data_IF_614418169898
#
_entry.id   IF_614418169898
#
_cell.length_a   1.000
_cell.length_b   1.000
_cell.length_c   1.000
_cell.angle_alpha   90.00
_cell.angle_beta   90.00
_cell.angle_gamma   90.00
#
_symmetry.space_group_name_H-M   'P 1'
#
loop_
_entity.id
_entity.type
_entity.pdbx_description
1 polymer ?
#
# COMPACT_ATOMS: atom_id res chain seq x y z
N UNK A 1 -86.47 58.89 -38.89
CA UNK A 1 -85.09 58.69 -39.62
C UNK A 1 -83.77 58.59 -38.30
N UNK A 2 -83.55 60.20 -37.75
CA UNK A 2 -82.81 60.16 -36.34
C UNK A 2 -82.85 59.23 -35.30
N UNK A 3 -83.86 58.52 -34.69
CA UNK A 3 -84.25 58.02 -33.46
C UNK A 3 -83.42 56.20 -34.40
N UNK A 4 -83.43 55.92 -35.39
CA UNK A 4 -83.36 54.68 -36.13
C UNK A 4 -81.34 54.44 -36.03
N UNK A 5 -81.02 55.95 -36.55
CA UNK A 5 -79.71 56.21 -36.38
C UNK A 5 -79.21 55.83 -34.86
N UNK A 6 -80.01 56.75 -34.11
CA UNK A 6 -79.12 56.57 -32.58
C UNK A 6 -78.94 54.69 -31.84
N UNK A 7 -80.14 53.91 -32.00
CA UNK A 7 -80.35 52.53 -32.10
C UNK A 7 -79.30 51.90 -32.63
N UNK A 8 -79.11 52.15 -33.73
CA UNK A 8 -77.88 51.23 -34.55
C UNK A 8 -76.62 51.84 -33.84
N UNK A 9 -75.88 53.23 -33.66
CA UNK A 9 -74.99 53.59 -32.81
C UNK A 9 -75.10 52.61 -31.79
N UNK A 10 -75.91 52.83 -31.10
CA UNK A 10 -75.96 52.44 -29.36
C UNK A 10 -75.56 51.01 -29.87
N UNK A 11 -76.22 50.18 -30.29
CA UNK A 11 -76.16 48.39 -30.71
C UNK A 11 -74.54 48.83 -31.15
N UNK A 12 -73.72 49.05 -31.85
CA UNK A 12 -72.39 49.42 -33.01
C UNK A 12 -71.82 49.11 -31.43
N UNK A 13 -71.73 50.07 -30.50
CA UNK A 13 -70.81 50.35 -29.11
C UNK A 13 -70.95 49.52 -28.50
N UNK A 14 -72.20 49.14 -28.17
CA UNK A 14 -72.74 48.20 -26.89
C UNK A 14 -71.90 46.53 -27.59
N UNK A 15 -71.65 45.91 -29.05
CA UNK A 15 -71.13 45.16 -29.77
C UNK A 15 -69.56 45.36 -29.52
N UNK A 16 -68.89 46.58 -29.67
CA UNK A 16 -67.19 47.01 -29.28
C UNK A 16 -67.13 46.63 -28.03
N UNK A 17 -67.86 47.08 -27.13
CA UNK A 17 -67.36 46.88 -25.89
C UNK A 17 -67.59 45.56 -25.14
N UNK A 18 -68.58 44.52 -25.81
CA UNK A 18 -68.65 42.96 -25.24
C UNK A 18 -67.63 42.33 -26.37
N UNK A 19 -66.81 42.79 -26.70
CA UNK A 19 -66.01 42.13 -28.12
C UNK A 19 -64.64 42.67 -27.49
N UNK A 20 -64.09 43.56 -26.86
CA UNK A 20 -63.33 43.93 -26.11
C UNK A 20 -62.84 43.73 -24.82
N UNK A 21 -64.28 43.09 -24.01
CA UNK A 21 -64.00 42.45 -22.78
C UNK A 21 -63.80 40.72 -23.20
N UNK A 22 -64.10 40.19 -23.93
CA UNK A 22 -64.64 38.81 -24.49
C UNK A 22 -62.72 38.61 -24.99
N UNK A 23 -62.30 39.92 -25.34
CA UNK A 23 -60.83 39.17 -25.40
C UNK A 23 -59.76 38.81 -24.65
N UNK A 24 -60.29 40.11 -23.58
CA UNK A 24 -59.56 40.28 -22.43
C UNK A 24 -59.73 38.94 -21.37
N UNK A 25 -60.81 38.62 -21.42
CA UNK A 25 -60.66 36.93 -20.34
C UNK A 25 -59.86 36.10 -20.96
N UNK A 26 -60.18 35.62 -22.23
CA UNK A 26 -59.69 34.35 -23.41
C UNK A 26 -57.92 34.93 -22.78
N UNK A 27 -57.14 35.88 -22.98
CA UNK A 27 -55.85 36.28 -22.57
C UNK A 27 -54.93 35.90 -21.56
N UNK A 28 -56.11 36.23 -20.23
CA UNK A 28 -56.15 35.99 -19.09
C UNK A 28 -56.05 34.48 -18.66
N UNK A 29 -57.01 33.80 -19.01
CA UNK A 29 -56.90 32.16 -18.88
C UNK A 29 -55.80 31.92 -19.91
N UNK A 30 -55.48 31.96 -20.65
CA UNK A 30 -54.22 31.86 -21.58
C UNK A 30 -52.51 31.65 -20.70
N UNK A 31 -52.65 33.39 -19.94
CA UNK A 31 -51.57 33.35 -19.07
C UNK A 31 -51.80 32.33 -18.07
N UNK A 32 -52.98 32.24 -17.23
CA UNK A 32 -53.00 31.47 -16.74
C UNK A 32 -52.47 30.32 -16.93
N UNK A 33 -52.91 29.51 -17.73
CA UNK A 33 -52.56 28.54 -18.23
C UNK A 33 -50.91 28.08 -18.85
N UNK A 34 -50.76 29.10 -18.89
CA UNK A 34 -49.07 29.21 -19.40
C UNK A 34 -48.43 28.95 -18.28
N UNK A 35 -48.65 29.87 -17.07
CA UNK A 35 -48.15 29.73 -15.85
C UNK A 35 -48.12 28.60 -15.19
N UNK A 36 -49.59 28.09 -15.35
CA UNK A 36 -49.49 26.60 -14.65
C UNK A 36 -48.35 25.62 -15.33
N UNK A 37 -48.39 25.69 -16.84
CA UNK A 37 -47.09 24.81 -17.44
C UNK A 37 -46.19 25.06 -17.05
N UNK A 38 -45.74 26.45 -16.83
CA UNK A 38 -44.35 26.77 -16.73
C UNK A 38 -43.72 25.95 -14.71
N UNK A 39 -44.73 26.10 -14.21
CA UNK A 39 -44.88 25.46 -12.91
C UNK A 39 -44.80 24.31 -12.37
N UNK A 40 -45.55 23.54 -13.58
CA UNK A 40 -44.94 22.29 -13.77
C UNK A 40 -43.78 21.55 -14.10
N UNK A 41 -43.24 22.26 -15.16
CA UNK A 41 -41.86 22.15 -15.58
C UNK A 41 -40.71 22.26 -14.61
N UNK A 42 -40.94 23.67 -14.31
CA UNK A 42 -40.50 23.75 -12.85
C UNK A 42 -40.48 22.75 -11.70
N UNK A 43 -41.27 22.08 -11.50
CA UNK A 43 -41.91 21.40 -9.74
C UNK A 43 -40.91 20.08 -10.85
N UNK A 44 -40.84 19.65 -11.97
CA UNK A 44 -40.21 18.55 -12.82
C UNK A 44 -38.87 18.74 -12.22
N UNK A 45 -38.24 19.97 -12.96
CA UNK A 45 -36.90 20.13 -12.80
C UNK A 45 -36.89 20.16 -11.07
N UNK A 46 -37.20 20.89 -10.46
CA UNK A 46 -37.25 20.77 -8.73
C UNK A 46 -36.73 18.95 -8.05
N UNK A 47 -37.82 18.59 -8.97
CA UNK A 47 -38.00 17.27 -8.21
C UNK A 47 -36.61 16.28 -8.77
N UNK A 48 -35.71 16.57 -9.97
CA UNK A 48 -34.48 16.02 -10.59
C UNK A 48 -33.86 16.78 -10.22
N UNK A 49 -33.39 18.15 -9.69
CA UNK A 49 -32.45 18.16 -8.72
C UNK A 49 -32.54 17.74 -7.51
N UNK A 50 -33.53 17.49 -6.87
CA UNK A 50 -33.67 17.05 -5.30
C UNK A 50 -33.42 15.30 -5.13
N UNK A 51 -33.75 14.51 -6.37
CA UNK A 51 -33.41 13.16 -6.71
C UNK A 51 -31.98 13.59 -7.03
N UNK A 52 -30.84 14.40 -7.81
CA UNK A 52 -29.49 14.13 -7.65
C UNK A 52 -29.36 14.43 -6.58
N UNK A 53 -29.54 15.89 -5.40
CA UNK A 53 -28.76 15.53 -4.40
C UNK A 53 -28.55 14.59 -3.68
N UNK A 54 -30.01 13.55 -3.56
CA UNK A 54 -30.31 12.99 -2.68
C UNK A 54 -29.21 11.49 -2.75
N UNK A 55 -29.11 11.07 -4.25
CA UNK A 55 -27.93 10.25 -4.76
C UNK A 55 -26.86 10.68 -4.35
N UNK A 56 -26.72 12.00 -4.97
CA UNK A 56 -24.87 12.71 -4.18
C UNK A 56 -24.85 12.85 -2.56
N UNK A 57 -25.73 12.81 -1.97
CA UNK A 57 -25.82 12.86 -0.57
C UNK A 57 -25.71 11.45 0.13
N UNK A 58 -26.24 10.21 -0.64
CA UNK A 58 -26.02 8.51 -0.37
C UNK A 58 -24.70 8.01 -0.85
N UNK A 59 -24.23 8.67 -1.72
CA UNK A 59 -22.59 8.31 -2.29
C UNK A 59 -21.88 9.15 -1.22
N UNK A 60 -22.01 10.03 -0.67
CA UNK A 60 -20.84 10.82 -0.09
C UNK A 60 -21.03 9.90 0.91
N UNK A 61 -22.60 9.46 1.85
CA UNK A 61 -22.31 8.64 2.85
C UNK A 61 -22.06 7.35 2.83
N UNK A 62 -22.05 6.56 1.71
CA UNK A 62 -20.89 5.59 1.53
C UNK A 62 -19.60 5.32 1.47
N UNK A 63 -18.47 6.67 0.37
CA UNK A 63 -17.67 6.84 1.04
C UNK A 63 -17.02 7.01 2.29
N UNK A 64 -18.05 7.96 2.98
CA UNK A 64 -17.35 8.02 4.66
C UNK A 64 -17.36 6.68 5.17
N UNK A 65 -18.23 6.03 4.60
CA UNK A 65 -18.35 4.61 5.41
C UNK A 65 -17.33 3.44 5.32
N UNK A 66 -16.80 3.61 3.56
CA UNK A 66 -15.92 2.97 3.46
C UNK A 66 -14.62 3.18 3.94
N UNK A 67 -14.21 4.94 3.90
CA UNK A 67 -13.49 4.89 4.55
C UNK A 67 -13.19 5.17 5.86
N UNK A 68 -14.09 4.81 6.38
CA UNK A 68 -13.79 4.35 8.07
C UNK A 68 -13.72 2.50 8.10
N UNK A 69 -14.07 2.03 7.40
CA UNK A 69 -14.06 0.32 7.24
C UNK A 69 -12.11 -0.03 7.15
N UNK A 70 -11.80 1.21 6.31
CA UNK A 70 -10.45 1.28 5.77
C UNK A 70 -9.84 1.77 6.96
N UNK A 71 -9.92 2.61 7.69
CA UNK A 71 -9.29 3.20 8.57
C UNK A 71 -8.93 2.01 9.70
N UNK A 72 -10.05 1.12 10.38
CA UNK A 72 -10.12 0.39 10.87
C UNK A 72 -9.49 -0.64 10.56
N UNK A 73 -9.62 -1.26 9.53
CA UNK A 73 -8.68 -2.07 9.09
C UNK A 73 -7.06 -1.81 9.04
N UNK A 74 -6.56 -0.61 8.60
CA UNK A 74 -5.33 -0.21 8.71
C UNK A 74 -4.83 -0.12 10.82
N UNK A 75 -5.89 -0.39 11.18
CA UNK A 75 -5.64 -0.03 12.67
C UNK A 75 -5.71 -1.34 13.15
N UNK A 76 -6.48 -2.65 12.87
CA UNK A 76 -5.98 -3.58 12.90
C UNK A 76 -4.76 -4.09 12.17
N UNK A 77 -4.34 -4.32 11.20
CA UNK A 77 -2.96 -4.33 11.20
C UNK A 77 -1.83 -3.37 11.02
N UNK A 78 -1.70 -2.57 11.90
CA UNK A 78 -0.67 -1.77 12.96
C UNK A 78 -0.61 -2.66 14.57
N UNK A 79 -1.89 -3.31 14.75
CA UNK A 79 -1.93 -4.05 15.99
C UNK A 79 -1.50 -5.32 15.86
N UNK A 80 -1.39 -5.72 14.34
CA UNK A 80 -1.19 -7.02 14.34
C UNK A 80 0.52 -7.27 14.08
N UNK A 81 1.46 -6.00 13.71
CA UNK A 81 2.08 -5.71 13.54
C UNK A 81 2.93 -5.92 14.90
N UNK A 82 2.56 -4.31 15.94
CA UNK A 82 2.70 -4.77 17.09
C UNK A 82 3.18 -5.98 17.69
N UNK A 83 2.37 -6.96 17.74
CA UNK A 83 2.18 -7.94 18.56
C UNK A 83 2.91 -8.84 17.80
N UNK A 84 3.29 -8.73 16.50
CA UNK A 84 4.37 -9.53 15.74
C UNK A 84 5.95 -9.07 16.25
N UNK A 85 5.94 -8.18 16.52
CA UNK A 85 6.83 -7.45 17.12
C UNK A 85 7.68 -7.87 18.20
N UNK A 86 6.91 -7.53 18.95
CA UNK A 86 6.25 -7.80 20.61
C UNK A 86 6.89 -9.78 20.82
N UNK A 87 6.33 -10.71 19.73
CA UNK A 87 6.64 -11.76 19.76
C UNK A 87 8.05 -12.21 19.10
N UNK A 88 8.28 -10.91 18.21
CA UNK A 88 9.80 -11.14 17.81
C UNK A 88 10.70 -10.66 18.74
N UNK A 89 10.80 -9.75 19.43
CA UNK A 89 11.67 -9.26 20.96
C UNK A 89 11.49 -10.53 21.56
N UNK A 90 10.43 -10.77 22.15
CA UNK A 90 10.14 -12.65 23.24
C UNK A 90 11.21 -13.28 22.36
N UNK A 91 11.01 -13.96 21.07
CA UNK A 91 11.72 -14.93 20.89
C UNK A 91 13.63 -14.77 20.69
N UNK A 92 13.44 -13.16 20.48
CA UNK A 92 15.41 -12.72 20.52
C UNK A 92 15.68 -12.89 22.26
N UNK A 93 14.99 -12.67 22.92
CA UNK A 93 15.28 -12.45 24.21
C UNK A 93 15.34 -13.87 24.94
N UNK A 94 14.80 -15.01 24.25
CA UNK A 94 14.82 -16.48 24.85
C UNK A 94 15.88 -16.85 24.00
N UNK A 95 16.73 -16.65 23.13
CA UNK A 95 17.58 -16.65 22.24
C UNK A 95 18.70 -16.28 22.51
N UNK A 96 18.91 -15.11 23.06
CA UNK A 96 19.81 -14.67 24.12
C UNK A 96 20.40 -15.34 25.54
N UNK A 97 19.33 -15.71 26.26
CA UNK A 97 19.58 -16.39 27.26
C UNK A 97 20.11 -17.82 26.91
N UNK A 98 19.59 -18.48 25.67
CA UNK A 98 19.93 -19.91 26.00
C UNK A 98 21.57 -19.92 24.99
N UNK A 99 21.89 -18.84 24.23
CA UNK A 99 23.17 -18.49 23.63
C UNK A 99 24.01 -18.39 25.02
N UNK A 100 23.85 -17.61 25.88
CA UNK A 100 24.70 -16.99 27.43
C UNK A 100 24.64 -18.10 27.81
N UNK A 101 23.39 -19.14 28.45
CA UNK A 101 23.36 -20.74 28.46
C UNK A 101 24.65 -21.68 28.06
N UNK A 102 24.45 -22.12 26.61
CA UNK A 102 25.58 -22.28 25.81
C UNK A 102 27.31 -22.13 26.26
N UNK A 103 27.23 -20.67 25.92
CA UNK A 103 28.73 -19.94 26.22
C UNK A 103 28.63 -20.30 28.32
N UNK A 104 28.14 -20.34 29.11
CA UNK A 104 28.59 -20.83 30.46
C UNK A 104 28.82 -22.40 30.25
N UNK A 105 28.05 -22.93 29.35
CA UNK A 105 28.39 -24.37 29.98
C UNK A 105 29.31 -24.95 28.97
N UNK A 106 29.60 -24.38 27.84
CA UNK A 106 31.18 -24.51 27.64
C UNK A 106 32.31 -23.97 28.54
N UNK A 107 32.40 -22.45 28.69
CA UNK A 107 33.13 -22.63 29.92
C UNK A 107 33.54 -23.28 30.73
N UNK A 108 32.65 -23.89 31.16
CA UNK A 108 32.19 -25.14 32.19
C UNK A 108 33.38 -26.36 31.97
N UNK A 109 32.72 -26.73 30.48
CA UNK A 109 33.06 -28.09 29.85
C UNK A 109 34.84 -27.79 30.43
N UNK A 110 35.50 -26.60 29.47
CA UNK A 110 36.75 -26.06 29.22
C UNK A 110 37.23 -26.08 30.63
N UNK A 111 36.98 -25.72 31.53
CA UNK A 111 37.16 -25.52 32.71
C UNK A 111 37.55 -27.40 33.55
N UNK A 112 36.46 -28.14 33.25
CA UNK A 112 36.92 -29.48 33.49
C UNK A 112 38.00 -30.38 32.74
N UNK A 113 37.97 -29.93 31.66
CA UNK A 113 39.01 -30.44 30.17
C UNK A 113 40.21 -29.74 31.04
N UNK A 114 41.21 -28.87 31.75
CA UNK A 114 42.09 -27.73 31.81
C UNK A 114 42.55 -28.67 33.43
N UNK A 115 41.01 -28.97 34.10
CA UNK A 115 41.53 -29.50 35.38
C UNK A 115 41.92 -30.85 35.43
N UNK A 116 41.35 -31.55 34.34
CA UNK A 116 41.80 -33.58 34.09
C UNK A 116 43.19 -33.27 33.24
N UNK A 117 43.14 -32.42 32.36
CA UNK A 117 45.22 -32.73 31.82
C UNK A 117 46.09 -32.03 32.90
N UNK A 118 45.75 -31.08 34.15
CA UNK A 118 46.47 -30.72 34.99
C UNK A 118 46.52 -32.16 35.98
N UNK A 119 45.36 -32.73 36.11
CA UNK A 119 45.77 -33.92 37.00
C UNK A 119 46.24 -35.46 36.16
N UNK A 120 45.88 -35.14 35.43
CA UNK A 120 46.68 -36.28 34.15
C UNK A 120 48.40 -35.80 34.02
N UNK A 121 48.76 -34.65 33.48
CA UNK A 121 50.12 -34.00 33.92
C UNK A 121 50.60 -34.28 35.07
N UNK A 122 50.36 -34.06 36.49
CA UNK A 122 50.66 -34.19 37.69
C UNK A 122 50.70 -35.77 37.71
N UNK A 123 49.61 -36.71 37.21
CA UNK A 123 50.01 -38.07 37.32
C UNK A 123 51.32 -38.71 36.49
N UNK A 124 51.57 -38.19 35.79
CA UNK A 124 52.70 -38.56 35.34
C UNK A 124 54.39 -37.89 35.72
N UNK A 125 53.98 -37.24 36.07
CA UNK A 125 54.82 -36.32 37.04
C UNK A 125 55.48 -37.06 38.55
N UNK A 126 54.53 -38.18 39.03
CA UNK A 126 54.76 -38.78 40.24
C UNK A 126 55.27 -40.31 39.46
N UNK A 127 54.63 -40.73 38.40
CA UNK A 127 55.07 -42.03 38.00
C UNK A 127 56.27 -42.07 37.56
N UNK A 128 57.52 -42.21 38.51
CA UNK A 128 58.66 -42.87 37.98
C UNK A 128 59.20 -43.65 36.90
N UNK A 129 58.03 -44.31 35.95
CA UNK A 129 58.07 -45.23 34.67
C UNK A 129 58.00 -43.84 33.50
N UNK A 130 57.34 -42.77 34.02
CA UNK A 130 57.81 -42.02 32.66
C UNK A 130 58.72 -40.80 32.47
N UNK A 131 59.33 -40.82 33.79
CA UNK A 131 60.55 -39.64 34.29
C UNK A 131 62.14 -40.61 33.17
N UNK A 132 61.48 -41.84 33.15
CA UNK A 132 63.22 -42.75 32.28
C UNK A 132 63.28 -42.71 30.92
N UNK A 133 62.05 -42.82 30.49
CA UNK A 133 61.60 -42.30 29.12
C UNK A 133 61.81 -41.00 28.17
N UNK A 134 61.27 -39.92 28.80
CA UNK A 134 61.75 -38.55 28.26
C UNK A 134 63.09 -38.22 28.21
N UNK A 135 64.25 -38.66 28.51
CA UNK A 135 65.26 -38.45 28.54
C UNK A 135 66.26 -38.91 27.22
N UNK A 136 65.60 -39.92 26.25
CA UNK A 136 66.39 -40.54 24.92
C UNK A 136 65.53 -39.78 23.77
N UNK A 137 64.44 -38.66 23.80
CA UNK A 137 63.98 -38.43 22.65
C UNK A 137 63.86 -36.71 22.31
N UNK A 138 65.21 -36.13 22.63
CA UNK A 138 65.48 -34.83 22.91
C UNK A 138 66.62 -34.62 21.73
N UNK A 139 67.18 -35.68 20.89
CA UNK A 139 67.95 -35.34 19.79
C UNK A 139 67.74 -35.69 18.57
N UNK A 140 65.86 -36.48 18.43
CA UNK A 140 65.83 -36.17 17.27
C UNK A 140 64.67 -35.50 16.32
N UNK A 141 64.77 -34.56 16.69
CA UNK A 141 63.38 -33.62 16.23
C UNK A 141 64.09 -32.37 16.05
N UNK A 142 65.29 -32.37 15.02
CA UNK A 142 65.97 -31.23 14.26
C UNK A 142 65.70 -31.10 12.97
N UNK A 143 64.46 -31.57 12.52
CA UNK A 143 64.21 -31.52 10.73
C UNK A 143 63.06 -30.61 10.40
N UNK A 144 63.59 -29.52 9.79
CA UNK A 144 62.68 -28.27 9.07
C UNK A 144 61.05 -27.86 9.28
N UNK A 145 61.02 -26.60 9.48
CA UNK A 145 59.80 -25.94 9.00
C UNK A 145 59.29 -26.83 6.84
N UNK A 146 58.80 -27.32 6.93
CA UNK A 146 58.37 -27.58 5.58
C UNK A 146 57.23 -26.67 5.06
N UNK A 147 57.58 -25.40 4.70
CA UNK A 147 56.51 -24.56 3.94
C UNK A 147 56.07 -25.12 2.84
N UNK A 148 54.67 -25.34 3.02
CA UNK A 148 53.62 -25.49 2.25
C UNK A 148 53.18 -24.09 2.26
N UNK A 149 53.50 -23.44 1.61
CA UNK A 149 53.05 -22.52 0.21
C UNK A 149 51.74 -23.88 -0.60
N UNK A 150 50.99 -23.88 -0.36
CA UNK A 150 49.56 -23.75 -1.01
C UNK A 150 48.72 -23.01 -0.39
N UNK A 151 48.21 -21.52 -1.51
CA UNK A 151 47.80 -21.24 -2.45
C UNK A 151 47.18 -22.35 -3.29
N UNK A 152 45.70 -22.25 -2.92
CA UNK A 152 44.97 -22.37 -3.72
C UNK A 152 43.65 -21.50 -3.30
N UNK A 153 43.92 -20.54 -4.12
CA UNK A 153 42.71 -19.91 -4.68
C UNK A 153 41.47 -20.33 -5.56
N UNK A 154 40.47 -20.65 -4.44
CA UNK A 154 39.33 -21.09 -5.38
C UNK A 154 38.80 -19.71 -5.18
N UNK A 155 38.75 -19.16 -6.10
CA UNK A 155 37.87 -18.45 -6.93
C UNK A 155 36.74 -19.03 -6.77
N UNK A 156 35.15 -19.39 -6.74
CA UNK A 156 33.96 -19.66 -7.02
C UNK A 156 33.04 -18.71 -6.30
N UNK A 157 33.17 -17.63 -7.54
CA UNK A 157 32.38 -17.67 -8.58
C UNK A 157 30.74 -17.52 -8.27
N UNK A 158 29.95 -16.35 -8.34
CA UNK A 158 28.75 -16.23 -8.27
C UNK A 158 28.31 -17.34 -9.19
N UNK A 159 26.96 -18.02 -8.11
CA UNK A 159 26.51 -19.05 -8.98
C UNK A 159 25.04 -18.50 -8.16
N UNK A 160 24.01 -17.54 -8.54
CA UNK A 160 22.97 -17.87 -8.75
C UNK A 160 22.38 -18.70 -9.43
N UNK A 161 21.88 -20.33 -8.72
CA UNK A 161 21.15 -21.62 -8.94
C UNK A 161 20.89 -21.68 -8.69
N UNK A 162 19.28 -22.03 -7.98
CA UNK A 162 18.31 -22.56 -8.22
C UNK A 162 19.31 -24.47 -7.37
N UNK A 163 18.22 -24.41 -6.24
CA UNK A 163 17.63 -25.42 -5.86
C UNK A 163 16.20 -25.83 -4.71
N UNK A 164 15.17 -25.39 -5.84
CA UNK A 164 14.00 -25.81 -5.63
C UNK A 164 14.12 -27.40 -4.91
N UNK A 165 13.86 -27.40 -3.31
CA UNK A 165 13.65 -28.70 -2.92
C UNK A 165 12.31 -29.25 -3.35
N UNK A 166 12.83 -30.32 -4.20
CA UNK A 166 11.72 -31.27 -4.60
C UNK A 166 10.93 -31.88 -3.35
N UNK A 167 9.89 -31.26 -3.18
CA UNK A 167 8.83 -31.99 -2.37
C UNK A 167 8.27 -33.87 -3.07
N UNK A 168 8.33 -34.48 -2.47
CA UNK A 168 8.18 -36.18 -2.37
C UNK A 168 6.43 -35.93 -1.16
N UNK A 169 5.65 -35.86 -2.52
CA UNK A 169 4.55 -36.69 -2.82
C UNK A 169 3.48 -37.44 -1.55
N UNK A 170 2.60 -36.77 -1.61
CA UNK A 170 0.92 -37.35 -1.75
C UNK A 170 0.14 -36.43 -2.46
N UNK A 171 -0.40 -37.74 -2.95
CA UNK A 171 -1.41 -36.68 -4.21
C UNK A 171 -2.96 -37.37 -3.28
N UNK A 172 -3.41 -36.27 -3.23
CA UNK A 172 -5.28 -36.31 -3.57
C UNK A 172 -5.73 -34.91 -3.34
N UNK A 173 -6.22 -34.67 -4.67
CA UNK A 173 -7.43 -33.75 -4.70
C UNK A 173 -7.26 -32.57 -5.09
N UNK A 174 -7.40 -31.62 -6.39
CA UNK A 174 -7.95 -30.78 -6.65
C UNK A 174 -7.74 -29.22 -6.16
N UNK A 175 -6.90 -28.07 -7.18
CA UNK A 175 -7.57 -26.87 -7.91
C UNK A 175 -6.92 -26.37 -8.52
N UNK A 176 -7.16 -25.75 -9.55
CA UNK A 176 -6.28 -25.22 -10.61
C UNK A 176 -5.68 -23.88 -10.15
N UNK A 177 -4.61 -23.58 -11.31
CA UNK A 177 -3.47 -22.64 -12.17
C UNK A 177 -4.46 -21.08 -11.62
N UNK A 178 -3.34 -20.45 -10.97
CA UNK A 178 -3.00 -18.99 -11.30
C UNK A 178 -1.71 -18.75 -11.85
N UNK A 179 -1.19 -18.57 -12.94
CA UNK A 179 -0.21 -18.01 -13.68
C UNK A 179 0.13 -16.99 -13.18
N UNK A 180 1.39 -16.25 -12.48
CA UNK A 180 1.19 -14.87 -12.58
C UNK A 180 2.64 -14.76 -12.67
N UNK A 181 3.19 -14.48 -13.84
CA UNK A 181 4.78 -13.60 -13.76
C UNK A 181 4.86 -12.34 -12.96
N UNK A 182 5.66 -13.03 -12.08
CA UNK A 182 6.81 -11.46 -11.30
C UNK A 182 8.04 -11.84 -12.21
N UNK A 183 8.21 -10.62 -12.73
CA UNK A 183 9.27 -10.56 -13.69
C UNK A 183 10.02 -9.30 -12.78
N UNK A 184 11.16 -9.55 -12.19
CA UNK A 184 12.48 -8.95 -12.08
C UNK A 184 12.54 -7.42 -11.19
N UNK A 185 12.86 -6.78 -10.93
CA UNK A 185 12.92 -5.59 -9.99
C UNK A 185 13.98 -5.62 -8.66
N UNK A 186 15.00 -6.19 -8.83
CA UNK A 186 15.87 -5.26 -7.80
C UNK A 186 16.04 -3.84 -7.81
N UNK A 187 15.50 -3.27 -6.61
CA UNK A 187 15.36 -2.37 -6.27
C UNK A 187 16.41 -1.80 -4.42
N UNK A 188 17.65 -1.82 -4.89
CA UNK A 188 19.18 -1.85 -4.03
C UNK A 188 18.39 -0.11 -3.38
N UNK A 189 18.04 0.02 -1.82
CA UNK A 189 17.74 0.91 -1.13
C UNK A 189 18.40 1.07 -1.14
N UNK A 190 19.90 2.40 -1.69
CA UNK A 190 20.60 3.16 -1.27
C UNK A 190 20.21 4.56 -0.98
N UNK A 191 20.14 4.65 0.12
CA UNK A 191 19.98 6.63 0.59
C UNK A 191 20.82 7.69 -0.05
N UNK A 192 20.37 7.68 -0.98
CA UNK A 192 20.93 9.32 -1.04
C UNK A 192 19.78 10.50 -0.92
N UNK A 193 20.34 10.81 0.27
CA UNK A 193 19.98 12.60 0.25
C UNK A 193 20.31 13.60 -0.66
N UNK A 194 19.35 13.56 -1.71
CA UNK A 194 19.73 14.74 -3.00
C UNK A 194 17.72 15.27 -3.42
N UNK A 195 17.42 16.64 -2.75
CA UNK A 195 16.95 17.43 -3.20
C UNK A 195 16.96 17.34 -5.21
N UNK A 196 16.75 16.28 -5.37
CA UNK A 196 16.63 15.88 -7.07
C UNK A 196 15.32 16.31 -7.84
N UNK A 197 15.26 17.47 -8.78
CA UNK A 197 14.40 18.03 -9.78
C UNK A 197 13.72 16.79 -9.81
N UNK A 198 12.48 17.12 -9.68
CA UNK A 198 11.13 16.63 -9.94
C UNK A 198 10.96 16.59 -11.25
N UNK A 199 11.68 15.99 -12.36
CA UNK A 199 11.22 15.64 -13.55
C UNK A 199 10.01 16.26 -13.93
N UNK A 200 9.61 16.78 -15.02
CA UNK A 200 8.28 18.12 -15.12
C UNK A 200 7.47 17.57 -16.09
N UNK A 201 8.00 15.83 -16.36
CA UNK A 201 7.31 14.76 -17.17
C UNK A 201 5.96 14.18 -16.45
N UNK A 202 5.92 14.33 -15.19
CA UNK A 202 4.85 13.32 -14.77
C UNK A 202 3.51 14.39 -14.06
N UNK A 203 3.24 15.93 -14.71
CA UNK A 203 2.21 16.89 -14.57
C UNK A 203 1.56 16.51 -15.70
N UNK A 204 0.14 15.87 -15.60
CA UNK A 204 -0.74 15.96 -16.61
C UNK A 204 -1.24 16.77 -17.11
N UNK A 205 -1.10 17.09 -18.81
CA UNK A 205 -0.89 17.74 -19.81
C UNK A 205 -2.25 17.45 -20.64
N UNK A 206 -2.67 18.60 -21.21
CA UNK A 206 -3.95 18.81 -22.12
C UNK A 206 -3.34 18.15 -23.55
N UNK A 207 -4.13 18.58 -24.29
CA UNK A 207 -4.13 17.53 -25.65
C UNK A 207 -3.13 19.01 -26.87
N UNK A 208 -2.86 19.61 -26.35
CA UNK A 208 -2.15 20.76 -26.84
C UNK A 208 -0.70 20.94 -25.66
N UNK A 209 -0.29 19.86 -25.35
CA UNK A 209 0.68 19.91 -24.27
C UNK A 209 0.83 20.76 -22.86
N UNK A 210 0.14 21.36 -22.30
CA UNK A 210 -0.29 22.44 -21.66
C UNK A 210 0.01 21.69 -20.00
N UNK A 211 0.63 22.15 -18.99
CA UNK A 211 0.02 22.28 -17.66
C UNK A 211 -1.16 21.82 -17.64
N UNK A 212 -1.26 21.23 -16.27
CA UNK A 212 -3.04 20.44 -16.19
C UNK A 212 -2.60 21.20 -14.50
N UNK A 213 -3.59 22.06 -13.73
CA UNK A 213 -3.89 21.86 -12.47
C UNK A 213 -4.38 20.89 -12.15
N UNK A 214 -4.46 20.56 -10.65
CA UNK A 214 -4.73 19.29 -10.33
C UNK A 214 -6.31 19.01 -10.44
N UNK A 215 -6.88 20.30 -10.62
CA UNK A 215 -8.55 20.18 -11.10
C UNK A 215 -8.76 20.15 -13.00
N UNK A 216 -7.67 19.94 -13.75
CA UNK A 216 -8.00 19.64 -15.18
C UNK A 216 -7.66 21.25 -15.64
N UNK A 217 -7.68 22.08 -15.22
CA UNK A 217 -7.43 23.47 -15.78
C UNK A 217 -6.01 23.76 -16.72
N UNK A 218 -5.99 24.60 -17.95
CA UNK A 218 -4.91 24.62 -18.18
C UNK A 218 -3.60 25.62 -17.47
N UNK A 219 -2.96 25.78 -17.18
CA UNK A 219 -2.02 26.76 -16.56
C UNK A 219 -1.60 27.45 -17.04
N UNK A 220 -2.43 29.12 -17.20
CA UNK A 220 -1.24 29.89 -18.04
C UNK A 220 0.19 30.01 -18.15
N UNK A 221 0.68 30.05 -18.93
CA UNK A 221 2.23 30.01 -19.12
C UNK A 221 3.05 31.43 -18.73
N UNK A 222 3.55 31.81 -17.72
CA UNK A 222 3.91 33.08 -17.80
C UNK A 222 4.89 33.47 -18.40
N UNK A 223 4.74 34.63 -19.12
CA UNK A 223 5.97 34.73 -20.21
C UNK A 223 6.45 36.23 -19.61
#
# INVERSE_FOLDING_TARGET
MWVIIIVVVLAVIIAAIVAATRGREGARIERADDLRQRAHENDRLLAARQERAEDLTTRAEAVRQDALTETERAEELRQAAAEAEERAALAAEEAELRDDEARHSRHALDELEREREEKLRKADEIDPRVRDSGQHDADHERHAPQDHDRRDDVHLDDEAGHTAHHDHGTPDAARPDHDVSQTDGHREQRGHRGVGDIADDDVPRDEHGRRLDPYGNPVPEDR
#
